data_IF_260526654645
#
_entry.id   IF_260526654645
#
_cell.length_a   1.000
_cell.length_b   1.000
_cell.length_c   1.000
_cell.angle_alpha   90.00
_cell.angle_beta   90.00
_cell.angle_gamma   90.00
#
_symmetry.space_group_name_H-M   'P 1'
#
loop_
_entity.id
_entity.type
_entity.pdbx_description
1 polymer ?
#
# COMPACT_ATOMS: atom_id res chain seq x y z
N UNK A 1 0.23 15.05 -2.84
CA UNK A 1 0.22 13.38 -2.72
C UNK A 1 -0.06 12.67 -4.11
N UNK A 2 0.32 11.79 -4.36
CA UNK A 2 1.05 10.68 -5.40
C UNK A 2 0.84 9.34 -5.54
N UNK A 3 0.94 8.51 -6.10
CA UNK A 3 1.20 7.37 -6.00
C UNK A 3 2.59 6.80 -5.95
N UNK A 4 3.02 4.99 -4.91
CA UNK A 4 4.27 4.71 -5.18
C UNK A 4 3.97 3.45 -5.41
N UNK A 5 5.15 2.97 -6.28
CA UNK A 5 4.67 1.53 -6.70
C UNK A 5 6.33 0.71 -6.47
N UNK A 6 5.81 -0.36 -5.47
CA UNK A 6 6.91 -1.46 -5.49
C UNK A 6 6.92 -2.27 -4.24
N UNK A 7 7.82 -3.19 -4.42
CA UNK A 7 7.67 -4.22 -3.24
C UNK A 7 8.64 -4.49 -2.32
N UNK A 8 9.75 -4.02 -3.11
CA UNK A 8 11.31 -4.04 -2.13
C UNK A 8 10.74 -2.66 -1.08
N UNK A 9 10.87 -3.41 -0.02
CA UNK A 9 10.49 -2.74 0.95
C UNK A 9 11.65 -1.69 1.96
N UNK A 10 12.51 -2.06 1.32
CA UNK A 10 13.77 -1.28 1.84
C UNK A 10 13.71 -0.01 1.07
N UNK A 11 13.41 -0.27 -0.16
CA UNK A 11 13.02 1.25 -1.35
C UNK A 11 11.90 1.85 -1.09
N UNK A 12 11.08 1.22 -0.80
CA UNK A 12 10.20 2.02 -0.39
C UNK A 12 10.00 2.85 0.47
N UNK A 13 10.55 2.34 1.48
CA UNK A 13 10.99 3.08 2.73
C UNK A 13 11.87 4.23 2.69
N UNK A 14 12.44 4.37 2.18
CA UNK A 14 13.26 5.44 1.73
C UNK A 14 13.19 6.40 0.59
N UNK A 15 11.62 6.32 -0.20
CA UNK A 15 11.49 6.91 -1.65
C UNK A 15 10.02 6.74 -1.69
N UNK A 16 8.74 6.06 -1.02
CA UNK A 16 7.90 6.68 -0.84
C UNK A 16 7.43 8.35 0.05
N UNK A 17 6.67 8.59 -0.55
CA UNK A 17 6.42 10.17 0.44
C UNK A 17 5.28 10.15 1.08
N UNK A 18 5.19 10.97 2.27
CA UNK A 18 3.86 11.24 2.84
C UNK A 18 2.84 11.21 2.12
N UNK A 19 1.48 10.37 2.21
CA UNK A 19 0.11 10.95 1.58
C UNK A 19 0.32 10.18 -0.15
N UNK A 20 1.29 9.47 0.03
CA UNK A 20 1.47 8.50 -0.95
C UNK A 20 0.08 7.40 -1.08
N UNK A 21 -0.15 7.37 -2.03
CA UNK A 21 -1.09 5.51 -2.05
C UNK A 21 0.13 4.43 -2.56
N UNK A 22 0.59 3.68 -1.74
CA UNK A 22 1.63 2.63 -1.92
C UNK A 22 1.05 1.67 -2.82
N UNK A 23 1.09 1.47 -4.05
CA UNK A 23 0.73 -0.14 -4.78
C UNK A 23 1.71 -0.81 -4.58
N UNK A 24 1.20 -1.88 -3.78
CA UNK A 24 1.92 -3.36 -3.28
C UNK A 24 1.03 -4.33 -3.96
N UNK A 25 1.87 -5.46 -3.91
CA UNK A 25 1.62 -7.29 -4.62
C UNK A 25 1.77 -8.06 -2.69
N UNK A 26 2.63 -7.45 -2.05
CA UNK A 26 2.88 -7.80 -0.61
C UNK A 26 1.88 -7.65 0.35
N UNK A 27 1.56 -8.71 0.62
CA UNK A 27 0.45 -9.39 1.70
C UNK A 27 1.00 -9.52 2.94
N UNK A 28 2.24 -9.27 3.70
CA UNK A 28 2.39 -9.83 4.93
C UNK A 28 2.32 -8.67 5.99
N UNK A 29 2.87 -8.52 6.99
CA UNK A 29 2.61 -7.83 8.55
C UNK A 29 3.65 -6.48 8.00
N UNK A 30 4.57 -6.84 7.42
CA UNK A 30 5.59 -5.48 7.47
C UNK A 30 5.44 -4.80 6.40
N UNK A 31 4.03 -4.68 5.09
CA UNK A 31 3.29 -3.69 4.88
C UNK A 31 2.88 -2.73 5.81
N UNK A 32 2.69 -3.21 6.83
CA UNK A 32 1.99 -2.28 7.94
C UNK A 32 2.78 -1.81 8.82
N UNK A 33 4.21 -2.15 9.02
CA UNK A 33 5.32 -1.30 9.50
C UNK A 33 5.78 -0.21 8.43
N UNK A 34 6.12 -0.34 7.39
CA UNK A 34 6.67 0.54 6.00
C UNK A 34 5.66 1.54 5.95
N UNK A 35 4.17 1.16 6.03
CA UNK A 35 3.36 2.39 5.62
C UNK A 35 3.13 3.48 7.00
N UNK A 36 3.40 2.81 7.97
CA UNK A 36 3.48 3.68 9.19
C UNK A 36 4.80 4.29 8.84
N UNK A 37 5.70 4.06 8.67
CA UNK A 37 7.04 4.84 8.90
C UNK A 37 7.09 5.60 7.68
N UNK A 38 7.04 5.28 6.62
CA UNK A 38 6.87 6.01 5.12
C UNK A 38 5.86 6.90 5.26
N UNK A 39 4.59 6.85 6.51
CA UNK A 39 3.71 8.23 6.78
C UNK A 39 2.78 7.99 4.99
N UNK A 40 2.49 7.24 4.70
CA UNK A 40 1.69 6.90 2.98
C UNK A 40 0.12 6.85 4.00
N UNK A 41 -0.69 7.72 2.79
CA UNK A 41 -1.81 7.74 2.69
C UNK A 41 -2.71 6.56 3.29
N UNK A 42 -2.43 5.37 2.08
CA UNK A 42 -2.71 3.84 2.02
C UNK A 42 -2.16 3.30 1.60
N UNK A 43 -2.15 2.11 1.93
CA UNK A 43 -1.80 0.90 1.10
C UNK A 43 -2.78 0.46 0.00
N UNK A 44 -2.23 0.50 -1.51
CA UNK A 44 -3.51 -0.67 -2.28
C UNK A 44 -2.91 -2.00 -2.97
N UNK A 45 -3.47 -2.80 -2.18
CA UNK A 45 -3.40 -4.17 -2.72
C UNK A 45 -3.63 -4.75 -4.12
N UNK A 46 -2.79 -4.80 -5.16
CA UNK A 46 -3.40 -5.04 -6.29
C UNK A 46 -3.30 -6.48 -6.82
N UNK A 47 -3.08 -7.15 -8.22
CA UNK A 47 -3.52 -8.54 -8.82
C UNK A 47 -4.35 -9.41 -7.27
N UNK A 48 -5.26 -8.94 -6.65
CA UNK A 48 -6.07 -9.75 -5.78
C UNK A 48 -5.51 -10.53 -4.50
N UNK A 49 -4.37 -9.96 -4.10
CA UNK A 49 -4.05 -10.06 -3.15
C UNK A 49 -4.69 -10.16 -1.90
N UNK A 50 -4.91 -11.30 -0.91
CA UNK A 50 -5.39 -10.99 0.22
C UNK A 50 -4.87 -11.21 1.11
N UNK A 51 -5.13 -10.35 2.74
CA UNK A 51 -4.59 -10.40 3.89
C UNK A 51 -5.02 -11.12 4.58
N UNK A 52 -4.15 -12.08 5.52
CA UNK A 52 -4.96 -12.59 6.81
C UNK A 52 -5.68 -11.26 7.62
N UNK A 53 -6.11 -12.46 8.41
CA UNK A 53 -6.84 -11.35 9.07
C UNK A 53 -5.87 -11.05 10.82
N UNK A 54 -5.15 -11.20 10.76
CA UNK A 54 -3.87 -10.46 11.86
C UNK A 54 -3.30 -9.55 10.90
N UNK A 55 -2.80 -9.35 9.88
CA UNK A 55 -2.45 -8.27 9.43
C UNK A 55 -3.33 -7.30 9.36
N UNK A 56 -4.91 -7.29 8.87
CA UNK A 56 -5.96 -6.45 9.02
C UNK A 56 -6.19 -5.87 10.37
N UNK A 57 -5.96 -6.89 11.35
CA UNK A 57 -6.10 -6.46 12.80
C UNK A 57 -4.94 -5.16 13.10
N UNK A 58 -3.60 -5.88 12.60
CA UNK A 58 -2.39 -5.29 12.71
C UNK A 58 -2.47 -3.47 12.45
N UNK A 59 -2.97 -3.58 10.92
CA UNK A 59 -3.62 -2.41 10.28
C UNK A 59 -4.06 -1.27 10.68
N UNK A 60 -5.60 -2.31 11.48
CA UNK A 60 -6.40 -1.17 12.18
C UNK A 60 -6.08 -0.17 13.40
N UNK A 61 -5.12 -1.67 14.47
CA UNK A 61 -4.16 -0.72 15.80
C UNK A 61 -3.25 0.17 15.29
N UNK A 62 -2.77 0.19 14.07
CA UNK A 62 -1.58 1.45 13.37
C UNK A 62 -2.19 2.39 12.83
N UNK A 63 -3.70 2.46 12.56
CA UNK A 63 -4.33 3.43 11.90
C UNK A 63 -4.00 3.39 10.42
N UNK A 64 -3.75 2.65 9.71
CA UNK A 64 -3.20 2.11 8.45
C UNK A 64 -3.96 1.82 7.50
N UNK A 65 -4.67 2.85 6.67
CA UNK A 65 -5.90 2.16 5.35
C UNK A 65 -4.98 1.24 4.51
N UNK A 66 -5.67 0.33 4.36
CA UNK A 66 -5.63 -0.82 3.29
C UNK A 66 -6.94 -1.24 2.12
N UNK A 67 -6.30 -0.55 1.13
CA UNK A 67 -7.38 -1.68 -0.18
C UNK A 67 -7.01 -2.27 -0.94
N UNK A 68 -8.24 -3.18 -2.13
CA UNK A 68 -7.72 -3.57 -2.64
C UNK A 68 -7.61 -3.78 -4.20
N UNK A 69 -7.67 -4.61 -4.70
CA UNK A 69 -8.25 -4.46 -6.25
C UNK A 69 -7.80 -5.72 -6.98
N UNK A 70 -8.42 -6.08 -8.25
CA UNK A 70 -8.05 -7.59 -8.87
C UNK A 70 -6.90 -7.05 -10.07
N UNK A 71 -7.15 -5.89 -9.89
CA UNK A 71 -6.70 -5.03 -11.27
C UNK A 71 -4.70 -5.04 -10.91
N UNK A 72 -4.15 -5.24 -12.13
CA UNK A 72 -2.31 -5.48 -12.33
C UNK A 72 -2.13 -3.91 -11.64
N UNK A 73 -0.93 -3.70 -10.82
CA UNK A 73 -0.50 -2.62 -10.34
C UNK A 73 -0.26 -1.53 -11.29
N UNK A 74 0.17 -1.93 -13.13
CA UNK A 74 -0.36 -0.56 -13.98
C UNK A 74 -1.46 0.04 -13.89
N UNK A 75 -2.59 -1.02 -13.98
CA UNK A 75 -4.12 -0.14 -14.38
C UNK A 75 -4.57 0.19 -12.66
N UNK A 76 -3.87 -0.28 -11.46
CA UNK A 76 -4.32 0.53 -10.35
C UNK A 76 -3.78 1.95 -10.27
N UNK A 77 -2.66 2.18 -10.82
CA UNK A 77 -1.75 3.28 -11.10
C UNK A 77 -2.89 4.44 -12.09
N UNK A 78 -3.30 4.01 -12.82
CA UNK A 78 -3.85 4.42 -13.68
C UNK A 78 -4.82 5.05 -13.07
N UNK A 79 -5.49 3.99 -12.97
CA UNK A 79 -7.14 4.74 -11.54
C UNK A 79 -6.71 5.66 -10.67
N UNK A 80 -6.07 5.38 -9.94
CA UNK A 80 -5.59 6.51 -8.68
C UNK A 80 -5.29 7.83 -9.47
N UNK A 81 -4.29 7.46 -10.66
CA UNK A 81 -4.15 8.85 -11.53
C UNK A 81 -5.38 9.84 -11.74
N UNK A 82 -6.34 9.46 -11.82
CA UNK A 82 -7.53 9.86 -12.05
C UNK A 82 -8.45 10.67 -10.93
N UNK A 83 -7.84 10.36 -9.38
CA UNK A 83 -8.78 10.91 -8.07
C UNK A 83 -7.56 11.75 -7.27
N UNK A 84 -5.95 11.82 -7.84
CA UNK A 84 -5.43 12.55 -7.09
C UNK A 84 -4.88 13.80 -7.60
#
# INVERSE_FOLDING_TARGET
SGAYIGDLLSWVMGRAESDNVWITIMSNSNIVAVATLADVGCILLAEGVTLDSEVVTLAAEKGVNILSTDVSCYDAAIEVSKVI
#
